data_IF_467229698777
#
_entry.id   IF_467229698777
#
_cell.length_a   1.000
_cell.length_b   1.000
_cell.length_c   1.000
_cell.angle_alpha   90.00
_cell.angle_beta   90.00
_cell.angle_gamma   90.00
#
_symmetry.space_group_name_H-M   'P 1'
#
loop_
_entity.id
_entity.type
_entity.pdbx_description
1 polymer ?
#
# COMPACT_ATOMS: atom_id res chain seq x y z
N UNK A 1 10.29 -12.30 31.14
CA UNK A 1 9.71 -11.36 30.16
C UNK A 1 8.14 -11.93 29.22
N UNK A 2 7.47 -10.69 29.86
CA UNK A 2 6.11 -10.58 29.68
C UNK A 2 5.84 -10.39 27.85
N UNK A 3 5.24 -11.22 27.13
CA UNK A 3 5.04 -11.47 25.96
C UNK A 3 3.53 -10.34 25.93
N UNK A 4 3.90 -8.88 24.91
CA UNK A 4 2.81 -8.36 25.27
C UNK A 4 1.72 -9.04 23.67
N UNK A 5 0.83 -9.80 23.83
CA UNK A 5 0.07 -10.40 22.60
C UNK A 5 -0.77 -9.24 21.77
N UNK A 6 -0.44 -8.23 22.06
CA UNK A 6 -1.17 -7.89 21.57
C UNK A 6 0.07 -6.69 19.89
N UNK A 7 1.01 -6.74 20.17
CA UNK A 7 1.70 -6.28 19.62
C UNK A 7 2.74 -7.15 18.25
N UNK A 8 1.31 -8.45 18.36
CA UNK A 8 1.73 -9.40 17.27
C UNK A 8 0.13 -9.61 16.39
N UNK A 9 -0.66 -9.20 16.89
CA UNK A 9 -1.38 -9.03 16.11
C UNK A 9 -1.38 -7.62 15.13
N UNK A 10 -1.50 -8.01 13.45
CA UNK A 10 -1.25 -7.08 12.59
C UNK A 10 -2.73 -7.27 11.43
N UNK A 11 -3.25 -6.43 10.93
CA UNK A 11 -4.49 -6.38 10.20
C UNK A 11 -3.50 -6.04 9.18
N UNK A 12 -3.45 -7.41 7.83
CA UNK A 12 -2.86 -6.89 6.48
C UNK A 12 -4.00 -6.92 5.11
N UNK A 13 -3.36 -6.27 4.46
CA UNK A 13 -4.39 -6.33 3.36
C UNK A 13 -3.42 -6.55 2.05
N UNK A 14 -3.58 -6.86 1.32
CA UNK A 14 -2.88 -7.66 -0.21
C UNK A 14 -3.73 -6.68 -0.91
N UNK A 15 -3.70 -5.78 -1.76
CA UNK A 15 -3.97 -5.61 -3.45
C UNK A 15 -2.84 -6.04 -4.72
N UNK A 16 -3.99 -6.58 -5.37
CA UNK A 16 -3.18 -7.29 -6.52
C UNK A 16 -3.45 -6.71 -7.48
N UNK A 17 -2.57 -6.96 -9.01
CA UNK A 17 -2.58 -7.00 -9.91
C UNK A 17 -2.90 -5.23 -10.12
N UNK A 18 -2.48 -4.58 -9.47
CA UNK A 18 -2.40 -2.74 -10.04
C UNK A 18 -2.06 -2.54 -11.13
N UNK A 19 -2.54 -2.27 -11.73
CA UNK A 19 -1.72 -1.44 -13.58
C UNK A 19 -0.99 -0.01 -13.22
N UNK A 20 -0.04 0.13 -12.37
CA UNK A 20 0.75 1.02 -12.01
C UNK A 20 1.80 0.15 -11.80
N UNK A 21 2.75 1.74 -12.02
CA UNK A 21 4.86 1.30 -12.24
C UNK A 21 4.59 1.04 -10.22
N UNK A 22 5.47 0.10 -10.06
CA UNK A 22 5.98 -0.07 -8.36
C UNK A 22 7.16 1.13 -7.98
N UNK A 23 7.21 1.37 -9.28
CA UNK A 23 8.56 2.92 -8.16
C UNK A 23 7.73 4.13 -8.42
N UNK A 24 6.34 4.39 -8.95
CA UNK A 24 5.55 5.57 -8.55
C UNK A 24 4.62 5.13 -7.33
N UNK A 25 4.43 3.99 -6.52
CA UNK A 25 3.60 3.63 -6.04
C UNK A 25 4.54 3.35 -4.42
N UNK A 26 5.73 3.46 -4.23
CA UNK A 26 7.32 3.67 -3.33
C UNK A 26 7.14 5.07 -3.11
N UNK A 27 6.99 5.98 -4.05
CA UNK A 27 7.45 7.20 -3.71
C UNK A 27 6.06 7.75 -2.59
N UNK A 28 4.99 7.13 -2.62
CA UNK A 28 3.63 7.08 -1.73
C UNK A 28 4.01 6.73 -0.61
N UNK A 29 4.27 5.38 -0.65
CA UNK A 29 4.30 4.27 0.35
C UNK A 29 5.17 4.66 1.10
N UNK A 30 6.34 4.95 0.93
CA UNK A 30 7.85 5.86 1.55
C UNK A 30 7.38 6.64 2.59
N UNK A 31 6.65 7.77 1.67
CA UNK A 31 6.08 8.64 3.22
C UNK A 31 4.86 8.12 4.21
N UNK A 32 3.85 7.43 4.23
CA UNK A 32 2.97 6.75 4.72
C UNK A 32 3.70 5.73 5.77
N UNK A 33 4.95 5.01 5.55
CA UNK A 33 5.50 4.02 6.43
C UNK A 33 5.96 4.68 7.94
N UNK A 34 5.55 3.93 8.84
CA UNK A 34 5.43 4.31 10.19
C UNK A 34 4.41 5.55 11.01
N UNK A 35 3.89 6.23 9.80
CA UNK A 35 2.26 7.14 10.35
C UNK A 35 1.45 6.61 10.98
N UNK A 36 0.73 7.47 11.83
CA UNK A 36 -0.82 7.16 12.51
C UNK A 36 -1.72 6.74 11.16
N UNK A 37 -2.62 6.27 11.39
CA UNK A 37 -3.96 6.24 10.78
C UNK A 37 -4.30 7.23 10.18
N UNK A 38 -4.69 8.25 10.93
CA UNK A 38 -5.56 9.32 11.08
C UNK A 38 -4.71 10.20 9.81
N UNK A 39 -3.02 10.52 10.49
CA UNK A 39 -2.13 11.17 9.76
C UNK A 39 -2.05 10.76 8.16
N UNK A 40 -2.38 9.36 8.05
CA UNK A 40 -1.69 8.98 6.90
C UNK A 40 -3.48 9.37 5.36
N UNK A 41 -4.60 9.29 6.38
CA UNK A 41 -5.62 9.83 5.62
C UNK A 41 -5.72 11.24 5.05
N UNK A 42 -5.26 12.16 6.19
CA UNK A 42 -4.48 13.54 5.64
C UNK A 42 -3.99 13.79 4.43
N UNK A 43 -2.67 12.82 4.41
CA UNK A 43 -1.24 12.69 3.66
C UNK A 43 -1.93 12.62 2.31
N UNK A 44 -2.72 11.22 2.20
CA UNK A 44 -3.47 10.76 0.97
C UNK A 44 -4.18 11.37 0.59
N UNK A 45 -5.40 12.14 1.09
CA UNK A 45 -6.27 13.11 0.32
C UNK A 45 -5.60 14.26 -0.31
N UNK A 46 -4.62 14.63 0.21
CA UNK A 46 -3.75 16.37 -0.09
C UNK A 46 -2.99 15.72 -1.52
N UNK A 47 -2.51 14.84 -1.59
CA UNK A 47 -1.60 14.23 -2.25
C UNK A 47 -1.82 14.43 -3.66
N UNK A 48 -1.13 14.90 -4.82
CA UNK A 48 -1.42 15.47 -6.16
C UNK A 48 -1.13 14.40 -6.88
N UNK A 49 -0.63 12.80 -6.32
CA UNK A 49 -0.44 11.66 -6.85
C UNK A 49 -1.48 10.78 -7.47
N UNK A 50 -1.63 10.25 -8.04
CA UNK A 50 -3.16 9.48 -9.06
C UNK A 50 -3.00 8.13 -7.75
N UNK A 51 -1.80 7.59 -7.17
CA UNK A 51 -1.30 6.49 -6.78
C UNK A 51 -1.99 6.88 -5.34
N UNK A 52 -2.33 8.21 -4.83
CA UNK A 52 -2.72 8.23 -3.80
C UNK A 52 -4.39 7.41 -3.69
N UNK A 53 -5.36 7.55 -4.59
CA UNK A 53 -6.56 6.97 -4.19
C UNK A 53 -6.57 5.47 -4.53
N UNK A 54 -5.97 4.41 -4.98
CA UNK A 54 -5.65 2.99 -5.17
C UNK A 54 -5.10 2.73 -3.15
N UNK A 55 -4.14 3.61 -2.18
CA UNK A 55 -3.77 3.58 -1.70
C UNK A 55 -4.58 3.72 -0.48
N UNK A 56 -5.44 4.95 -0.41
CA UNK A 56 -5.94 5.24 0.29
C UNK A 56 -7.49 4.10 0.37
N UNK A 57 -7.85 3.60 -0.26
CA UNK A 57 -8.81 2.57 -0.65
C UNK A 57 -8.42 1.42 0.72
N UNK A 58 -7.10 1.23 0.14
CA UNK A 58 -6.66 0.05 1.31
C UNK A 58 -6.59 0.13 1.90
N UNK A 59 -6.35 1.41 2.74
CA UNK A 59 -6.46 1.81 4.20
C UNK A 59 -7.29 1.72 4.93
N UNK A 60 -8.12 2.43 4.21
CA UNK A 60 -9.80 2.17 4.68
C UNK A 60 -10.35 0.74 5.09
N UNK A 61 -9.81 -0.09 3.79
CA UNK A 61 -9.85 -1.29 3.82
C UNK A 61 -9.24 -1.99 4.87
N UNK A 62 -7.89 -2.00 5.66
CA UNK A 62 -6.89 -2.52 6.40
C UNK A 62 -7.85 -1.99 8.14
N UNK A 63 -8.02 -0.74 7.74
CA UNK A 63 -8.73 -0.44 9.49
C UNK A 63 -9.90 -0.96 9.69
N UNK A 64 -10.79 -1.17 8.32
CA UNK A 64 -12.02 -1.87 8.79
C UNK A 64 -12.05 -3.23 9.14
N UNK A 65 -10.44 -3.59 8.71
CA UNK A 65 -10.85 -5.11 8.86
C UNK A 65 -9.85 -5.25 10.39
N UNK A 66 -9.20 -4.27 10.60
CA UNK A 66 -8.51 -3.90 12.27
C UNK A 66 -9.81 -4.32 13.26
N UNK A 67 -10.93 -3.23 12.92
CA UNK A 67 -11.84 -3.01 13.88
C UNK A 67 -12.90 -4.21 13.60
N UNK A 68 -13.10 -4.37 12.31
CA UNK A 68 -14.56 -5.89 12.96
C UNK A 68 -13.54 -7.16 13.28
N UNK A 69 -12.43 -7.58 12.73
CA UNK A 69 -11.82 -8.69 12.99
C UNK A 69 -10.95 -9.06 14.49
N UNK A 70 -10.05 -7.50 14.55
CA UNK A 70 -9.72 -7.84 15.76
C UNK A 70 -10.04 -6.71 16.59
N UNK A 71 -11.10 -6.33 16.72
CA UNK A 71 -11.19 -5.45 17.78
C UNK A 71 -10.76 -4.05 18.12
N UNK A 72 -10.45 -3.45 17.25
CA UNK A 72 -9.18 -2.85 17.57
C UNK A 72 -9.28 -1.26 17.16
N UNK A 73 -9.43 -0.02 18.14
CA UNK A 73 -9.73 1.33 17.85
C UNK A 73 -8.99 1.64 16.35
N UNK A 74 -9.60 2.39 15.65
CA UNK A 74 -8.84 3.43 14.80
C UNK A 74 -7.94 4.05 14.80
N UNK A 75 -8.11 4.74 16.15
CA UNK A 75 -7.35 6.06 16.47
C UNK A 75 -5.84 5.50 17.37
N UNK A 76 -6.01 4.42 17.12
CA UNK A 76 -4.76 3.85 18.03
C UNK A 76 -4.05 2.78 16.78
N UNK A 77 -4.53 2.40 15.64
CA UNK A 77 -3.67 2.15 14.29
C UNK A 77 -2.87 2.85 14.25
N UNK A 78 -1.43 2.51 13.29
CA UNK A 78 -0.54 2.67 12.61
C UNK A 78 -0.26 2.05 11.70
N UNK A 79 0.68 2.24 10.59
CA UNK A 79 1.17 1.50 9.28
C UNK A 79 2.33 0.83 9.55
N UNK A 80 2.65 -0.27 10.40
CA UNK A 80 3.69 -1.01 10.62
C UNK A 80 4.74 -1.14 9.73
N UNK A 81 4.08 -1.85 8.44
CA UNK A 81 4.45 -2.63 7.27
C UNK A 81 4.19 -1.95 6.20
N UNK A 82 4.68 -1.50 5.22
CA UNK A 82 4.20 -1.51 3.91
C UNK A 82 5.03 -1.20 2.45
N UNK A 83 4.94 -2.84 1.95
CA UNK A 83 5.67 -2.99 1.07
C UNK A 83 4.92 -2.97 -0.43
N UNK A 84 5.77 -2.94 -1.59
CA UNK A 84 5.28 -2.53 -3.01
C UNK A 84 6.37 -3.93 -3.57
N UNK A 85 5.46 -4.90 -4.12
CA UNK A 85 6.15 -5.57 -5.43
C UNK A 85 5.77 -5.53 -6.57
N UNK A 86 6.46 -5.99 -7.52
CA UNK A 86 6.27 -5.82 -8.42
C UNK A 86 5.27 -7.53 -9.29
N UNK A 87 4.68 -7.15 -9.85
CA UNK A 87 3.30 -7.90 -10.50
C UNK A 87 4.35 -8.36 -12.22
N UNK A 88 2.53 -9.09 -12.98
CA UNK A 88 3.26 -9.22 -14.08
C UNK A 88 3.30 -8.45 -14.87
N UNK A 89 4.38 -8.57 -15.87
CA UNK A 89 4.53 -7.48 -17.03
C UNK A 89 3.76 -7.82 -18.52
N UNK A 90 3.04 -7.26 -19.02
CA UNK A 90 2.07 -7.32 -20.29
C UNK A 90 3.62 -6.77 -21.23
N UNK A 91 3.82 -7.23 -22.17
CA UNK A 91 4.97 -6.86 -23.17
C UNK A 91 3.72 -6.51 -24.16
N UNK A 92 3.89 -5.43 -25.06
CA UNK A 92 3.24 -4.89 -26.46
C UNK A 92 4.32 -4.58 -27.02
N UNK A 93 4.29 -4.90 -28.54
CA UNK A 93 5.21 -4.42 -29.41
C UNK A 93 4.38 -3.44 -30.23
N UNK A 94 5.47 -2.32 -30.53
CA UNK A 94 5.02 -0.78 -31.11
C UNK A 94 5.78 -0.75 -32.18
N UNK A 95 5.52 -0.78 -33.65
CA UNK A 95 6.51 -0.12 -34.96
C UNK A 95 7.17 1.12 -34.41
N UNK A 96 8.17 1.02 -35.06
CA UNK A 96 9.22 2.14 -35.25
C UNK A 96 9.09 2.33 -36.87
N UNK A 97 10.44 3.68 -37.14
CA UNK A 97 10.82 3.82 -38.59
C UNK A 97 11.70 2.43 -38.70
N UNK A 98 11.97 3.04 -40.35
CA UNK A 98 13.07 2.10 -40.74
C UNK A 98 12.49 0.39 -40.27
N UNK A 99 11.07 -0.10 -40.58
CA UNK A 99 11.13 -1.70 -40.27
C UNK A 99 11.55 -2.10 -38.61
N UNK A 100 12.21 -1.24 -37.66
CA UNK A 100 12.59 -1.44 -36.46
C UNK A 100 11.50 -2.07 -35.39
N UNK A 101 10.87 -2.31 -34.24
CA UNK A 101 10.36 -2.05 -33.17
C UNK A 101 10.55 -2.54 -31.96
N UNK A 102 9.83 -2.00 -31.14
CA UNK A 102 10.50 -2.00 -29.56
C UNK A 102 9.06 -2.10 -28.63
N UNK A 103 9.56 -3.18 -27.60
CA UNK A 103 8.58 -3.42 -26.92
C UNK A 103 8.30 -2.39 -25.88
N UNK A 104 6.99 -2.02 -25.47
CA UNK A 104 6.58 -0.98 -24.24
C UNK A 104 5.69 -2.29 -22.89
N UNK A 105 6.38 -2.14 -21.78
CA UNK A 105 6.12 -3.03 -20.93
C UNK A 105 5.12 -2.22 -20.04
N UNK A 106 4.01 -2.80 -19.88
CA UNK A 106 2.86 -2.42 -19.12
C UNK A 106 3.38 -3.67 -18.05
N UNK A 107 3.33 -3.11 -16.44
CA UNK A 107 3.59 -3.39 -15.20
C UNK A 107 2.80 -2.94 -14.98
N UNK A 108 2.41 -3.96 -13.77
CA UNK A 108 1.23 -4.12 -12.46
C UNK A 108 2.74 -4.13 -10.96
N UNK A 109 1.59 -4.23 -10.21
CA UNK A 109 1.96 -4.01 -8.94
C UNK A 109 0.99 -4.97 -8.02
N UNK A 110 1.60 -5.87 -6.68
CA UNK A 110 0.94 -5.70 -5.55
C UNK A 110 1.55 -4.63 -4.50
N UNK A 111 0.85 -4.48 -3.53
CA UNK A 111 0.70 -3.38 -2.44
C UNK A 111 0.36 -4.05 -1.00
N UNK A 112 1.12 -4.04 -0.69
CA UNK A 112 0.59 -4.95 1.06
C UNK A 112 0.89 -4.07 1.94
N UNK A 113 0.24 -3.82 2.77
CA UNK A 113 0.03 -2.74 4.60
C UNK A 113 -0.62 -3.67 4.96
N UNK A 114 0.50 -3.74 6.39
CA UNK A 114 -0.04 -4.25 7.57
C UNK A 114 -0.21 -2.81 8.67
N UNK A 115 -1.64 -2.80 9.42
CA UNK A 115 -1.34 -1.94 10.47
C UNK A 115 -1.29 -2.96 12.20
N UNK A 116 -0.76 -2.36 12.32
CA UNK A 116 -0.92 -2.41 14.09
C UNK A 116 -1.50 -1.31 15.09
N UNK A 117 -1.74 -2.08 16.11
CA UNK A 117 -1.96 -1.08 17.67
C UNK A 117 -0.43 -0.70 18.27
N UNK A 118 -0.59 0.74 18.67
CA UNK A 118 0.65 1.49 18.88
C UNK A 118 0.31 1.18 20.09
N UNK A 119 1.19 0.71 20.55
CA UNK A 119 1.41 0.41 22.24
C UNK A 119 1.49 1.74 23.00
N UNK A 120 0.02 1.93 23.92
CA UNK A 120 1.12 3.23 25.00
C UNK A 120 1.11 2.81 25.81
N UNK A 121 2.42 3.68 26.01
CA UNK A 121 3.50 3.47 27.31
C UNK A 121 3.10 3.85 28.21
#
# INVERSE_FOLDING_TARGET
>A
MIKNENSDREAKVLAQHICMSVFKVRRVIDQIRGRSYEETLMILELMPYRVSYPILRLVYSAAANASHNMGLNEVDLFISKAEVNRGSIVKKLKPRARGRSYLIKKTTCHIKISLKAKSKI
#
